data_IF_708256346079
#
_entry.id   IF_708256346079
#
_cell.length_a   1.000
_cell.length_b   1.000
_cell.length_c   1.000
_cell.angle_alpha   90.00
_cell.angle_beta   90.00
_cell.angle_gamma   90.00
#
_symmetry.space_group_name_H-M   'P 1'
#
loop_
_entity.id
_entity.type
_entity.pdbx_description
1 polymer ?
#
# COMPACT_ATOMS: atom_id res chain seq x y z
N UNK A 1 -7.64 -10.41 11.97
CA UNK A 1 -7.10 -9.54 11.48
C UNK A 1 -6.14 -9.83 11.42
N UNK A 2 -5.06 -9.79 10.16
CA UNK A 2 -3.41 -9.93 10.35
C UNK A 2 -3.12 -8.75 10.01
N UNK A 3 -2.12 -8.13 10.53
CA UNK A 3 -1.03 -6.81 10.53
C UNK A 3 0.62 -6.96 10.35
N UNK A 4 0.93 -6.58 9.55
CA UNK A 4 2.61 -6.67 9.05
C UNK A 4 3.08 -5.26 9.77
N UNK A 5 3.89 -5.46 10.84
CA UNK A 5 4.05 -3.62 11.48
C UNK A 5 5.67 -3.54 11.51
N UNK A 6 6.66 -2.98 10.66
CA UNK A 6 8.00 -2.75 11.48
C UNK A 6 7.68 -2.56 12.86
N UNK A 7 9.21 -2.78 13.84
CA UNK A 7 9.10 -2.47 15.17
C UNK A 7 9.88 -0.97 15.51
N UNK A 8 10.19 -0.76 14.38
CA UNK A 8 9.93 1.02 14.82
C UNK A 8 9.47 1.43 14.35
N UNK A 9 8.65 3.03 15.29
CA UNK A 9 7.71 3.76 15.28
C UNK A 9 7.76 4.54 13.91
N UNK A 10 7.03 4.91 13.23
CA UNK A 10 6.70 5.44 12.26
C UNK A 10 4.99 6.17 12.03
N UNK A 11 4.87 7.56 12.08
CA UNK A 11 3.17 7.74 11.55
C UNK A 11 3.09 7.63 10.44
N UNK A 12 4.04 7.65 9.35
CA UNK A 12 3.92 7.11 7.64
C UNK A 12 4.48 6.59 7.16
N UNK A 13 5.06 5.67 6.02
CA UNK A 13 5.89 5.11 5.51
C UNK A 13 7.17 5.92 5.59
N UNK A 14 7.06 7.08 5.06
CA UNK A 14 7.96 7.93 4.64
C UNK A 14 9.29 8.58 6.21
N UNK A 15 8.14 8.02 7.30
CA UNK A 15 8.91 8.12 9.04
C UNK A 15 9.61 6.96 9.29
N UNK A 16 9.86 5.70 8.59
CA UNK A 16 10.40 4.19 8.80
C UNK A 16 11.47 4.44 7.92
N UNK A 17 12.80 4.40 8.60
CA UNK A 17 13.94 3.92 7.51
C UNK A 17 14.12 3.00 7.07
N UNK A 18 14.78 2.91 5.98
CA UNK A 18 14.84 2.29 4.55
C UNK A 18 14.98 0.66 5.15
N UNK A 19 15.93 0.23 5.82
CA UNK A 19 16.73 -0.93 6.30
C UNK A 19 15.61 -1.47 7.14
N UNK A 20 14.65 -0.86 7.87
CA UNK A 20 13.38 -0.94 8.96
C UNK A 20 11.90 -1.21 7.64
N UNK A 21 12.14 -1.02 6.69
CA UNK A 21 11.07 -1.07 5.52
C UNK A 21 11.47 -2.65 4.58
N UNK A 22 12.77 -3.69 4.91
CA UNK A 22 13.05 -4.60 3.90
C UNK A 22 12.57 -5.55 4.23
N UNK A 23 12.23 -5.93 5.55
CA UNK A 23 11.61 -7.77 5.97
C UNK A 23 10.22 -7.42 5.79
N UNK A 24 9.00 -6.37 5.70
CA UNK A 24 8.00 -5.81 5.45
C UNK A 24 7.18 -6.80 4.11
N UNK A 25 7.72 -7.15 2.75
CA UNK A 25 6.98 -7.86 1.62
C UNK A 25 7.60 -8.58 1.83
N UNK A 26 9.09 -9.60 2.39
CA UNK A 26 9.26 -10.80 2.47
C UNK A 26 8.25 -11.49 3.89
N UNK A 27 7.54 -10.86 4.41
CA UNK A 27 6.67 -11.17 5.89
C UNK A 27 5.30 -11.63 5.11
N UNK A 28 4.72 -10.58 4.40
CA UNK A 28 3.41 -10.76 3.80
C UNK A 28 3.86 -11.75 2.68
N UNK A 29 4.59 -11.98 2.04
CA UNK A 29 4.65 -13.50 1.24
C UNK A 29 4.48 -14.78 1.84
N UNK A 30 5.20 -14.18 3.12
CA UNK A 30 5.17 -15.54 3.75
C UNK A 30 4.24 -15.76 4.49
N UNK A 31 3.01 -14.88 4.94
CA UNK A 31 1.96 -14.90 5.86
C UNK A 31 0.99 -15.53 4.41
N UNK A 32 1.25 -14.95 3.22
CA UNK A 32 -0.08 -15.24 1.95
C UNK A 32 0.25 -17.32 1.73
N UNK A 33 1.66 -17.80 1.66
CA UNK A 33 2.04 -18.64 1.33
C UNK A 33 1.94 -19.72 2.37
N UNK A 34 1.89 -19.44 4.07
CA UNK A 34 1.29 -19.90 4.69
C UNK A 34 -0.26 -20.12 4.93
N UNK A 35 -0.93 -19.16 4.31
CA UNK A 35 -2.67 -19.15 4.09
C UNK A 35 -3.22 -19.78 3.77
N UNK A 36 -2.96 -20.09 2.10
CA UNK A 36 -2.97 -20.32 0.74
C UNK A 36 -4.14 -19.12 0.57
N UNK A 37 -3.78 -18.12 0.76
CA UNK A 37 -5.04 -16.61 -0.04
C UNK A 37 -3.98 -16.47 -1.45
N UNK A 38 -5.04 -17.30 -2.31
CA UNK A 38 -5.28 -16.60 -3.68
C UNK A 38 -5.32 -15.42 -4.25
N UNK A 39 -6.70 -14.69 -3.76
CA UNK A 39 -6.95 -13.38 -3.99
C UNK A 39 -6.71 -12.42 -2.57
N UNK A 40 -5.90 -11.17 -2.63
CA UNK A 40 -6.11 -10.73 -1.38
C UNK A 40 -5.55 -9.22 -1.85
N UNK A 41 -5.30 -8.24 -1.18
CA UNK A 41 -4.59 -6.92 -1.27
C UNK A 41 -3.68 -6.83 0.22
N UNK A 42 -2.45 -6.28 -0.36
CA UNK A 42 -1.99 -5.24 0.76
C UNK A 42 -2.46 -3.86 0.37
N UNK A 43 -2.29 -2.92 1.29
CA UNK A 43 -3.20 -2.14 1.83
C UNK A 43 -2.06 -1.48 2.81
N UNK A 44 -1.63 0.06 2.39
CA UNK A 44 -0.87 0.44 3.49
C UNK A 44 -1.03 2.14 3.15
N UNK A 45 -1.71 2.64 4.25
CA UNK A 45 -2.51 4.35 4.06
C UNK A 45 -1.61 5.29 5.12
N UNK A 46 -1.56 6.27 4.40
CA UNK A 46 -0.72 7.48 5.12
C UNK A 46 -1.86 8.55 5.36
N UNK A 47 -1.94 8.78 6.31
CA UNK A 47 -2.81 10.12 6.92
C UNK A 47 -4.28 9.91 6.98
N UNK A 48 -5.39 10.31 7.97
CA UNK A 48 -6.08 9.94 7.93
C UNK A 48 -7.14 10.14 6.84
N UNK A 49 -7.19 10.81 5.93
CA UNK A 49 -8.04 10.76 4.31
C UNK A 49 -8.09 9.66 3.68
N UNK A 50 -6.57 8.93 3.95
CA UNK A 50 -6.78 7.77 3.60
C UNK A 50 -7.13 6.71 4.30
N UNK A 51 -7.90 6.65 4.85
CA UNK A 51 -8.44 5.80 5.94
C UNK A 51 -7.53 5.01 6.44
N UNK A 52 -6.51 5.67 7.46
CA UNK A 52 -5.29 4.88 7.91
C UNK A 52 -5.70 3.84 9.16
N UNK A 53 -6.11 3.21 9.09
CA UNK A 53 -6.02 2.27 10.10
C UNK A 53 -5.03 1.26 9.66
N UNK A 54 -4.48 -0.05 10.43
CA UNK A 54 -3.52 -0.35 9.80
C UNK A 54 -4.05 -1.90 9.43
N UNK A 55 -3.41 -2.27 7.76
CA UNK A 55 -4.19 -3.78 7.75
C UNK A 55 -3.37 -4.37 6.59
N UNK A 56 -3.50 -6.16 6.57
CA UNK A 56 -3.68 -6.93 5.71
C UNK A 56 -5.12 -7.50 5.27
N UNK A 57 -5.78 -7.36 4.25
CA UNK A 57 -6.95 -7.86 3.94
C UNK A 57 -7.15 -8.71 3.33
N UNK A 58 -7.50 -9.98 3.58
CA UNK A 58 -8.13 -11.13 3.12
C UNK A 58 -9.54 -10.48 2.03
N UNK A 59 -9.58 -11.51 0.33
CA UNK A 59 -10.66 -10.59 -0.04
C UNK A 59 -11.35 -11.76 -0.58
N UNK A 60 -11.92 -12.91 -0.07
CA UNK A 60 -12.50 -14.00 -0.45
C UNK A 60 -13.24 -14.36 -1.61
N UNK A 61 -14.28 -13.12 -1.75
CA UNK A 61 -15.25 -13.13 -3.28
C UNK A 61 -14.83 -11.75 -3.42
N UNK A 62 -15.93 -11.13 -4.20
CA UNK A 62 -16.09 -10.17 -4.51
C UNK A 62 -16.42 -9.22 -4.31
N UNK A 63 -17.52 -9.43 -3.14
CA UNK A 63 -18.58 -8.80 -2.31
C UNK A 63 -18.23 -8.47 -0.75
N UNK A 64 -17.17 -8.91 -0.17
CA UNK A 64 -16.09 -9.59 0.87
C UNK A 64 -14.72 -9.05 0.45
N UNK A 65 -14.50 -8.34 2.04
CA UNK A 65 -12.94 -7.69 1.75
C UNK A 65 -13.09 -6.55 1.22
N UNK A 66 -11.66 -5.77 0.96
CA UNK A 66 -11.29 -4.57 0.27
C UNK A 66 -12.21 -4.06 -1.30
N UNK A 67 -13.32 -3.17 -0.93
CA UNK A 67 -13.92 -2.71 -2.13
C UNK A 67 -13.10 -1.47 -2.57
N UNK A 68 -12.54 -1.47 -4.29
CA UNK A 68 -11.91 -0.15 -4.66
C UNK A 68 -12.78 0.65 -5.71
N UNK A 69 -13.49 2.14 -4.82
CA UNK A 69 -13.71 2.40 -6.19
C UNK A 69 -12.76 3.11 -6.80
N UNK A 70 -12.35 3.18 -8.03
CA UNK A 70 -11.51 3.75 -8.91
C UNK A 70 -12.03 4.66 -10.15
N UNK A 71 -12.16 6.31 -9.64
CA UNK A 71 -12.79 7.12 -10.30
C UNK A 71 -11.73 7.74 -11.24
N UNK A 72 -11.54 6.88 -12.53
CA UNK A 72 -10.71 7.80 -13.57
C UNK A 72 -11.29 8.72 -14.60
N UNK A 73 -10.18 9.52 -14.82
CA UNK A 73 -10.64 11.05 -15.76
C UNK A 73 -9.56 10.61 -16.65
N UNK A 74 -10.11 11.50 -17.81
CA UNK A 74 -9.57 11.47 -18.95
C UNK A 74 -7.73 11.80 -18.41
N UNK A 75 -6.79 11.32 -19.07
CA UNK A 75 -5.67 12.30 -18.83
C UNK A 75 -5.20 13.35 -19.71
N UNK A 76 -4.05 14.05 -19.28
CA UNK A 76 -3.76 15.23 -19.80
C UNK A 76 -2.14 14.84 -20.00
N UNK A 77 -1.74 15.00 -21.05
CA UNK A 77 -0.49 14.12 -21.62
C UNK A 77 0.66 15.41 -21.32
N UNK A 78 0.24 16.58 -20.77
CA UNK A 78 1.15 17.62 -20.95
C UNK A 78 1.54 17.92 -19.82
N UNK A 79 0.53 17.99 -19.21
CA UNK A 79 0.59 17.70 -17.52
C UNK A 79 1.04 16.78 -17.14
N UNK A 80 0.88 15.70 -17.08
CA UNK A 80 1.69 14.66 -17.17
C UNK A 80 3.20 14.03 -16.94
N UNK A 81 3.46 15.33 -18.39
CA UNK A 81 5.15 15.13 -18.54
C UNK A 81 5.69 16.18 -17.84
N UNK A 82 5.35 17.24 -17.84
CA UNK A 82 5.62 18.33 -16.67
C UNK A 82 5.85 17.39 -15.03
N UNK A 83 4.68 16.97 -14.68
CA UNK A 83 4.83 16.27 -13.10
C UNK A 83 5.80 15.27 -13.32
N UNK A 84 5.72 14.49 -14.41
CA UNK A 84 7.21 13.39 -14.40
C UNK A 84 8.62 14.22 -13.91
N UNK A 85 8.58 15.35 -15.12
CA UNK A 85 9.64 16.21 -14.55
C UNK A 85 9.74 16.66 -13.77
N UNK A 86 8.93 17.36 -13.13
CA UNK A 86 9.08 17.45 -11.04
C UNK A 86 9.58 16.75 -10.54
N UNK A 87 8.68 15.53 -10.37
CA UNK A 87 9.38 14.54 -9.66
C UNK A 87 10.59 14.06 -10.01
N UNK A 88 10.99 14.05 -11.31
CA UNK A 88 12.47 13.32 -10.81
C UNK A 88 13.46 14.46 -10.53
N UNK A 89 13.16 15.87 -10.59
CA UNK A 89 14.19 16.92 -9.82
C UNK A 89 14.42 16.48 -8.23
N UNK A 90 13.40 15.95 -7.79
CA UNK A 90 13.14 16.17 -6.03
C UNK A 90 13.37 14.14 -6.14
N UNK A 91 13.69 13.37 -6.88
CA UNK A 91 14.10 12.06 -6.28
C UNK A 91 15.93 11.84 -6.43
#
# INVERSE_FOLDING_TARGET
MKLVIPKFHGAKLADIPDDQLTEILPTLKKLVSATGATDYNILQNNGTIAHQQVHHIPKPNETEGLGVNWPTSAGDMDKLKALCEEIKTKM
#
